data_IF_583138288079
#
_entry.id   IF_583138288079
#
_cell.length_a   1.000
_cell.length_b   1.000
_cell.length_c   1.000
_cell.angle_alpha   90.00
_cell.angle_beta   90.00
_cell.angle_gamma   90.00
#
_symmetry.space_group_name_H-M   'P 1'
#
loop_
_entity.id
_entity.type
_entity.pdbx_description
1 polymer ?
#
# COMPACT_ATOMS: atom_id res chain seq x y z
N UNK A 1 43.69 3.41 -0.78
CA UNK A 1 43.67 2.85 -2.05
C UNK A 1 41.92 2.92 -2.59
N UNK A 2 41.68 3.41 -3.75
CA UNK A 2 40.23 3.45 -4.26
C UNK A 2 40.02 2.43 -5.37
N UNK A 3 39.21 2.12 -5.50
CA UNK A 3 38.68 0.99 -6.80
C UNK A 3 38.38 2.51 -8.07
N UNK A 4 38.03 1.27 -9.38
CA UNK A 4 37.45 1.78 -10.38
C UNK A 4 36.24 2.40 -10.83
N UNK A 5 35.73 2.86 -9.67
CA UNK A 5 34.45 3.26 -9.22
C UNK A 5 34.58 4.43 -8.44
N UNK A 6 36.12 4.91 -7.72
CA UNK A 6 36.05 5.64 -6.84
C UNK A 6 35.61 5.30 -5.26
N UNK A 7 35.33 3.46 -5.17
CA UNK A 7 35.06 3.46 -3.43
C UNK A 7 36.17 3.33 -2.73
N UNK A 8 36.17 3.47 -1.65
CA UNK A 8 36.85 3.51 -0.96
C UNK A 8 36.88 1.93 0.45
N UNK A 9 37.74 1.62 1.00
CA UNK A 9 37.57 0.39 2.00
C UNK A 9 36.59 0.63 2.47
N UNK A 10 36.51 1.52 3.17
CA UNK A 10 35.11 2.56 3.81
C UNK A 10 33.97 2.03 3.51
N UNK A 11 33.82 2.92 2.16
CA UNK A 11 32.75 2.41 1.54
C UNK A 11 32.03 0.87 1.39
N UNK A 12 33.53 0.04 0.88
CA UNK A 12 33.07 -1.15 1.06
C UNK A 12 32.32 -2.13 2.70
N UNK A 13 32.97 -1.98 3.26
CA UNK A 13 32.49 -2.16 4.71
C UNK A 13 31.26 -1.76 5.20
N UNK A 14 30.76 -0.68 4.90
CA UNK A 14 29.30 -0.35 5.07
C UNK A 14 28.56 -0.68 3.54
N UNK A 15 28.79 -0.94 2.78
CA UNK A 15 28.16 -1.35 1.22
C UNK A 15 28.14 -3.05 1.43
N UNK A 16 28.66 -3.66 2.70
CA UNK A 16 28.99 -5.34 2.67
C UNK A 16 28.41 -5.47 4.34
N UNK A 17 27.39 -4.70 4.83
CA UNK A 17 26.97 -4.86 5.43
C UNK A 17 27.79 -4.93 6.91
N UNK A 18 29.18 -4.85 7.01
CA UNK A 18 29.62 -5.18 8.22
C UNK A 18 29.92 -3.86 9.48
N UNK A 19 29.40 -3.97 10.10
CA UNK A 19 29.31 -2.08 10.84
C UNK A 19 31.35 -2.87 11.94
N UNK A 20 31.37 -3.86 11.99
CA UNK A 20 32.91 -3.77 12.75
C UNK A 20 33.86 -3.28 12.20
N UNK A 21 33.89 -3.86 11.17
CA UNK A 21 34.83 -3.61 9.51
C UNK A 21 35.10 -2.10 9.74
N UNK A 22 33.80 -1.28 9.61
CA UNK A 22 33.51 -0.07 9.02
C UNK A 22 34.11 1.00 10.45
N UNK A 23 33.75 0.35 11.69
CA UNK A 23 34.00 1.20 12.74
C UNK A 23 35.67 1.50 12.84
N UNK A 24 36.13 -0.15 12.82
CA UNK A 24 37.82 -0.07 12.64
C UNK A 24 38.59 0.42 11.72
N UNK A 25 37.84 0.63 10.33
CA UNK A 25 38.60 1.54 9.31
C UNK A 25 38.12 3.10 9.84
N UNK A 26 37.64 3.07 10.10
CA UNK A 26 36.56 4.50 10.20
C UNK A 26 37.91 5.14 11.47
N UNK A 27 38.15 4.39 12.59
CA UNK A 27 38.83 5.03 13.62
C UNK A 27 40.02 5.32 13.15
N UNK A 28 40.47 4.12 12.43
CA UNK A 28 42.23 4.29 11.69
C UNK A 28 42.59 5.18 10.90
N UNK A 29 41.33 5.82 9.79
CA UNK A 29 41.30 6.58 8.87
C UNK A 29 41.46 8.20 10.19
N UNK A 30 40.86 8.46 10.85
CA UNK A 30 40.56 9.63 11.77
C UNK A 30 41.46 9.59 12.44
N UNK A 31 42.39 8.59 12.98
CA UNK A 31 43.91 8.17 13.75
C UNK A 31 44.85 8.74 12.70
N UNK A 32 44.65 8.06 11.57
CA UNK A 32 45.93 8.52 10.51
C UNK A 32 45.60 10.12 10.19
N UNK A 33 44.71 10.70 10.73
CA UNK A 33 44.34 12.11 10.77
C UNK A 33 43.82 12.83 9.20
N UNK A 34 43.10 11.70 8.85
CA UNK A 34 42.57 11.88 6.84
C UNK A 34 41.60 12.57 7.00
N UNK A 35 41.35 13.86 6.71
CA UNK A 35 40.36 14.90 6.08
C UNK A 35 38.57 14.21 6.08
N UNK A 36 37.98 14.76 6.64
CA UNK A 36 36.37 13.82 6.61
C UNK A 36 36.05 13.89 5.30
N UNK A 37 36.33 15.24 4.41
CA UNK A 37 36.20 15.40 2.73
C UNK A 37 36.77 13.63 2.60
N UNK A 38 37.92 13.98 2.31
CA UNK A 38 38.32 12.89 1.92
C UNK A 38 37.97 11.33 2.06
N UNK A 39 37.65 10.90 3.38
CA UNK A 39 37.15 9.99 4.40
C UNK A 39 35.29 9.67 3.26
N UNK A 40 34.59 10.81 3.28
CA UNK A 40 33.48 11.02 2.65
C UNK A 40 33.36 10.78 1.09
N UNK A 41 34.55 11.05 0.66
CA UNK A 41 34.14 11.31 -0.82
C UNK A 41 33.36 10.70 -1.79
N UNK A 42 32.97 11.03 -2.66
CA UNK A 42 31.65 10.38 -3.92
C UNK A 42 32.36 9.32 -4.58
N UNK A 43 31.51 8.41 -4.58
CA UNK A 43 32.09 7.58 -5.94
C UNK A 43 31.57 8.26 -6.99
N UNK A 44 31.68 7.15 -8.28
CA UNK A 44 31.36 7.62 -9.41
C UNK A 44 29.44 7.76 -9.60
N UNK A 45 28.78 7.36 -9.08
CA UNK A 45 27.31 7.54 -9.02
C UNK A 45 26.73 8.55 -7.82
N UNK A 46 27.62 9.11 -7.28
CA UNK A 46 27.62 10.13 -6.54
C UNK A 46 27.34 9.67 -5.20
N UNK A 47 27.48 8.48 -4.48
CA UNK A 47 27.17 8.01 -3.25
C UNK A 47 28.58 7.81 -2.60
N UNK A 48 27.95 8.71 -1.15
CA UNK A 48 29.11 8.80 0.05
C UNK A 48 29.23 7.36 0.87
N UNK A 49 30.01 7.48 1.92
CA UNK A 49 29.75 6.29 2.84
C UNK A 49 28.66 6.68 4.26
N UNK A 50 28.24 7.92 3.89
CA UNK A 50 26.98 8.49 4.70
C UNK A 50 25.84 7.63 3.77
N UNK A 51 25.55 7.30 2.71
CA UNK A 51 24.53 6.78 2.23
C UNK A 51 24.58 5.43 2.54
N UNK A 52 25.69 4.82 2.57
CA UNK A 52 26.11 3.48 2.66
C UNK A 52 25.57 3.24 3.81
N UNK A 53 25.85 3.89 5.12
CA UNK A 53 26.00 3.79 6.48
C UNK A 53 24.26 4.05 6.62
N UNK A 54 23.63 5.01 6.25
CA UNK A 54 22.01 5.38 6.86
C UNK A 54 21.57 4.56 6.53
N UNK A 55 21.90 3.46 4.61
CA UNK A 55 20.56 2.72 4.19
C UNK A 55 21.04 1.22 5.41
N UNK A 56 22.16 1.40 6.05
CA UNK A 56 21.95 -0.03 6.77
C UNK A 56 22.02 0.19 8.07
N UNK A 57 21.81 1.59 8.66
CA UNK A 57 21.66 1.63 10.22
C UNK A 57 22.85 1.96 10.85
N UNK A 58 23.91 2.46 10.20
CA UNK A 58 25.04 2.47 10.77
C UNK A 58 24.97 3.79 11.52
N UNK A 59 24.94 4.19 12.15
CA UNK A 59 24.11 5.53 13.26
C UNK A 59 25.60 5.93 13.78
N UNK A 60 26.34 4.79 14.57
CA UNK A 60 27.63 5.11 14.57
C UNK A 60 29.10 5.45 14.39
N UNK A 61 29.21 5.12 12.86
CA UNK A 61 29.63 5.81 11.66
C UNK A 61 29.49 7.31 11.14
N UNK A 62 27.96 7.57 11.22
CA UNK A 62 27.60 8.87 10.86
C UNK A 62 27.71 9.68 12.07
N UNK A 63 27.31 9.44 13.08
CA UNK A 63 28.19 9.88 14.61
C UNK A 63 28.96 10.52 14.56
N UNK A 64 30.51 9.76 14.08
CA UNK A 64 31.62 9.44 14.30
C UNK A 64 32.21 10.49 13.01
N UNK A 65 31.40 9.96 12.30
CA UNK A 65 31.63 11.62 11.29
C UNK A 65 31.70 12.98 10.85
N UNK A 66 30.31 13.10 11.64
CA UNK A 66 29.78 14.49 12.17
C UNK A 66 30.52 14.93 13.08
N UNK A 67 30.87 14.31 13.75
CA UNK A 67 31.84 14.63 15.26
C UNK A 67 33.12 15.50 14.65
N UNK A 68 33.96 14.46 13.62
CA UNK A 68 35.50 14.60 13.19
C UNK A 68 35.04 16.22 12.29
N UNK A 69 33.84 16.21 11.27
CA UNK A 69 33.46 17.36 10.74
C UNK A 69 33.04 18.37 11.62
N UNK A 70 32.76 18.21 12.52
CA UNK A 70 32.50 19.78 13.88
C UNK A 70 34.11 19.82 14.13
N UNK A 71 34.48 19.04 14.60
CA UNK A 71 35.97 19.64 15.32
C UNK A 71 37.02 20.03 14.17
N UNK A 72 36.78 19.70 12.53
CA UNK A 72 37.47 20.44 11.96
C UNK A 72 36.88 21.80 11.26
N UNK A 73 35.86 22.11 12.24
CA UNK A 73 34.95 23.35 11.78
C UNK A 73 34.83 23.25 9.95
N UNK A 74 34.12 22.25 9.63
CA UNK A 74 34.28 22.07 8.09
C UNK A 74 32.84 21.08 7.83
N UNK A 75 31.75 20.99 8.68
CA UNK A 75 30.96 20.40 8.39
C UNK A 75 30.22 20.29 6.76
N UNK A 76 30.08 21.46 5.87
CA UNK A 76 29.76 21.42 4.93
C UNK A 76 30.52 20.32 3.99
N UNK A 77 31.70 20.12 3.95
CA UNK A 77 32.67 19.12 3.20
C UNK A 77 32.11 17.88 3.57
N UNK A 78 31.18 17.59 4.36
CA UNK A 78 31.01 16.65 4.50
C UNK A 78 29.97 15.95 3.59
N UNK A 79 29.29 16.99 3.01
CA UNK A 79 28.48 16.88 1.89
C UNK A 79 27.37 15.77 1.92
N UNK A 80 26.88 16.23 2.96
CA UNK A 80 25.22 15.44 3.94
C UNK A 80 24.11 15.65 2.71
N UNK A 81 23.96 16.46 2.43
CA UNK A 81 22.81 16.86 1.11
C UNK A 81 23.56 16.19 -0.14
N UNK A 82 24.28 15.58 -0.63
CA UNK A 82 24.91 14.83 -1.86
C UNK A 82 23.39 14.19 -2.39
N UNK A 83 22.94 14.18 -3.66
CA UNK A 83 21.99 13.60 -4.38
C UNK A 83 22.92 12.30 -5.02
N UNK A 84 22.60 10.95 -5.01
CA UNK A 84 23.23 10.12 -5.55
C UNK A 84 22.21 10.05 -7.36
N UNK A 85 23.19 9.63 -8.11
CA UNK A 85 23.15 9.83 -9.49
C UNK A 85 21.89 8.63 -10.01
N UNK A 86 21.45 7.96 -9.45
CA UNK A 86 20.59 6.70 -9.61
C UNK A 86 19.25 7.34 -9.49
N UNK A 87 19.22 7.47 -8.22
CA UNK A 87 17.67 7.73 -7.70
C UNK A 87 17.64 9.43 -7.23
N UNK A 88 18.55 9.74 -6.82
CA UNK A 88 18.16 11.23 -6.62
C UNK A 88 18.45 11.49 -5.27
N UNK A 89 18.33 10.13 -4.47
CA UNK A 89 18.38 10.08 -3.17
C UNK A 89 19.43 10.43 -2.33
N UNK A 90 18.96 11.36 -1.25
CA UNK A 90 20.26 11.94 -0.52
C UNK A 90 20.62 11.04 0.46
N UNK A 91 21.85 11.18 1.99
CA UNK A 91 21.59 9.90 2.71
C UNK A 91 20.25 10.00 3.78
N UNK A 92 19.76 11.31 4.32
CA UNK A 92 18.46 11.45 4.67
C UNK A 92 17.33 9.94 4.23
N UNK A 93 16.90 10.48 2.71
CA UNK A 93 16.41 9.98 1.81
C UNK A 93 16.52 8.09 1.84
N UNK A 94 17.52 7.97 1.97
CA UNK A 94 18.17 5.93 2.77
C UNK A 94 17.71 6.08 3.96
N UNK A 95 18.08 6.76 5.18
CA UNK A 95 18.08 6.16 5.87
C UNK A 95 16.08 6.44 6.09
N UNK A 96 15.39 7.28 6.12
CA UNK A 96 13.85 7.20 5.61
C UNK A 96 13.29 6.13 5.41
N UNK A 97 13.97 5.98 4.45
CA UNK A 97 13.51 4.31 3.70
C UNK A 97 13.10 3.23 4.10
N UNK A 98 14.43 3.06 5.18
CA UNK A 98 14.37 2.10 6.17
C UNK A 98 14.36 1.99 7.35
N UNK A 99 13.61 2.84 7.60
CA UNK A 99 13.24 3.53 9.23
C UNK A 99 14.11 3.89 10.23
N UNK A 100 15.43 3.99 9.45
CA UNK A 100 17.05 4.00 11.32
C UNK A 100 16.15 5.27 11.49
N UNK A 101 15.43 5.12 12.44
CA UNK A 101 15.15 6.36 13.20
C UNK A 101 16.77 7.22 13.81
N UNK A 102 17.85 6.76 14.21
CA UNK A 102 19.11 6.94 15.08
C UNK A 102 19.89 7.97 13.70
N UNK A 103 19.90 7.61 12.79
CA UNK A 103 20.50 7.43 11.56
C UNK A 103 19.69 9.16 11.09
N UNK A 104 18.55 8.98 11.24
CA UNK A 104 17.54 10.09 10.64
C UNK A 104 17.94 11.90 11.81
N UNK A 105 17.77 11.13 13.47
CA UNK A 105 18.18 12.32 14.00
C UNK A 105 19.60 12.79 13.97
N UNK A 106 20.62 11.80 13.95
CA UNK A 106 22.25 12.39 14.14
C UNK A 106 22.16 13.20 12.01
N UNK A 107 21.55 13.05 11.20
CA UNK A 107 21.46 13.56 9.74
C UNK A 107 21.20 14.81 10.29
N UNK A 108 19.75 15.29 10.76
CA UNK A 108 19.24 16.60 11.04
C UNK A 108 19.47 17.10 12.15
N UNK A 109 20.36 16.32 13.34
CA UNK A 109 20.87 17.42 14.27
C UNK A 109 22.47 18.20 13.35
N UNK A 110 23.39 17.55 11.86
CA UNK A 110 23.93 17.89 11.31
C UNK A 110 23.47 18.71 10.10
N UNK A 111 22.47 19.17 10.45
CA UNK A 111 21.52 20.20 9.55
C UNK A 111 21.23 19.45 7.95
N UNK A 112 21.09 17.87 8.10
CA UNK A 112 20.72 17.92 6.70
C UNK A 112 19.23 18.58 6.21
N UNK A 113 19.30 18.83 4.81
CA UNK A 113 18.01 19.38 4.40
C UNK A 113 17.09 18.43 3.88
N UNK A 114 15.51 17.89 4.64
CA UNK A 114 14.71 16.91 4.54
C UNK A 114 13.54 17.60 3.33
N UNK A 115 13.62 18.62 2.45
CA UNK A 115 12.99 19.27 1.77
C UNK A 115 13.79 18.91 0.20
N UNK A 116 14.90 18.31 -0.01
CA UNK A 116 15.44 17.61 -0.70
C UNK A 116 14.60 16.70 -1.85
N UNK A 117 14.44 16.88 -3.33
CA UNK A 117 13.18 15.94 -3.73
C UNK A 117 14.20 14.75 -5.04
N UNK A 118 13.87 13.79 -4.39
CA UNK A 118 13.98 12.74 -5.18
C UNK A 118 14.21 12.54 -6.85
N UNK A 119 14.52 11.87 -7.36
CA UNK A 119 14.01 12.08 -8.97
C UNK A 119 12.49 11.67 -9.45
N UNK A 120 11.94 10.86 -8.06
CA UNK A 120 10.49 11.15 -8.59
C UNK A 120 9.90 12.15 -7.71
N UNK A 121 10.54 13.78 -6.93
CA UNK A 121 9.67 14.55 -6.94
C UNK A 121 9.42 14.04 -5.46
N UNK A 122 9.86 13.04 -4.68
CA UNK A 122 10.04 12.45 -3.03
C UNK A 122 10.65 13.08 -2.54
N UNK A 123 10.21 14.02 -1.34
CA UNK A 123 11.34 13.81 -0.39
C UNK A 123 11.44 13.00 1.10
N UNK A 124 12.13 12.87 1.83
CA UNK A 124 12.70 12.18 2.42
C UNK A 124 11.17 11.42 3.81
N UNK A 125 10.36 12.44 4.36
CA UNK A 125 8.90 12.22 4.34
C UNK A 125 8.29 11.00 3.94
N UNK A 126 7.82 11.59 2.67
CA UNK A 126 6.96 10.69 1.69
C UNK A 126 7.83 9.64 1.49
N UNK A 127 9.14 9.58 1.33
CA UNK A 127 9.27 7.86 1.52
C UNK A 127 9.40 7.38 2.57
N UNK A 128 9.34 7.35 3.75
CA UNK A 128 9.07 7.33 5.02
C UNK A 128 7.68 6.52 5.48
N UNK A 129 6.81 7.57 5.36
CA UNK A 129 5.48 7.07 5.30
C UNK A 129 4.75 6.10 4.19
N UNK A 130 5.71 6.10 3.22
CA UNK A 130 5.08 5.29 1.73
C UNK A 130 5.91 3.91 2.23
N UNK A 131 6.79 3.71 2.89
CA UNK A 131 7.30 2.41 3.92
C UNK A 131 6.52 1.87 5.17
N UNK A 132 5.90 2.56 5.65
CA UNK A 132 5.42 2.64 6.45
C UNK A 132 4.04 1.59 6.24
N UNK A 133 3.48 2.17 4.96
CA UNK A 133 2.38 1.95 4.50
C UNK A 133 2.44 -0.17 4.21
N UNK A 134 3.93 -0.08 3.90
CA UNK A 134 4.12 -1.85 3.73
C UNK A 134 4.35 -2.32 4.23
N UNK A 135 4.91 -2.23 5.90
CA UNK A 135 5.36 -2.73 7.07
C UNK A 135 4.76 -1.78 8.22
N UNK A 136 4.81 -2.99 8.95
CA UNK A 136 3.82 -2.80 10.53
C UNK A 136 4.74 -2.71 11.65
N UNK A 137 5.90 -2.01 11.18
CA UNK A 137 6.56 -1.66 12.00
C UNK A 137 6.83 -0.01 12.82
N UNK A 138 7.45 -0.28 14.35
CA UNK A 138 6.82 1.01 14.80
C UNK A 138 7.80 2.54 14.53
N UNK A 139 9.15 1.55 14.32
CA UNK A 139 10.41 2.85 13.64
C UNK A 139 9.88 3.29 12.83
N UNK A 140 8.97 3.29 11.85
CA UNK A 140 8.28 4.07 11.10
C UNK A 140 7.36 5.49 11.68
N UNK A 141 6.74 5.27 12.73
CA UNK A 141 5.85 6.13 13.49
C UNK A 141 7.41 7.26 14.14
N UNK A 142 8.31 7.22 14.72
CA UNK A 142 9.41 7.93 15.13
C UNK A 142 10.51 8.85 13.74
N UNK A 143 10.32 7.67 12.89
CA UNK A 143 11.15 8.32 11.83
C UNK A 143 10.36 9.79 11.14
N UNK A 144 9.24 9.68 11.17
CA UNK A 144 8.06 10.49 10.51
C UNK A 144 7.97 11.37 11.66
N UNK A 145 7.57 11.23 12.60
CA UNK A 145 7.62 12.33 13.59
C UNK A 145 8.91 13.30 13.89
N UNK A 146 10.06 12.79 13.62
CA UNK A 146 11.12 13.76 13.07
C UNK A 146 11.46 14.16 12.09
N UNK A 147 10.80 13.81 10.91
CA UNK A 147 10.64 14.54 9.51
C UNK A 147 9.77 15.34 9.60
N UNK A 148 8.67 15.59 9.98
CA UNK A 148 7.63 16.50 10.18
C UNK A 148 8.10 17.27 10.76
N UNK A 149 8.97 17.12 12.13
CA UNK A 149 9.76 18.62 12.61
C UNK A 149 10.83 19.31 11.54
N UNK A 150 11.16 18.14 10.80
CA UNK A 150 12.28 19.06 9.97
C UNK A 150 11.87 20.10 8.90
N UNK A 151 10.30 19.23 8.55
CA UNK A 151 9.82 19.67 7.02
C UNK A 151 8.30 19.57 7.73
N UNK A 152 7.64 20.84 8.16
CA UNK A 152 6.08 20.73 9.14
C UNK A 152 5.61 21.71 8.29
N UNK A 153 5.31 22.21 6.98
CA UNK A 153 4.97 23.04 5.91
C UNK A 153 4.29 22.08 5.33
N UNK A 154 5.29 20.72 4.53
CA UNK A 154 5.00 20.10 3.90
C UNK A 154 4.50 19.30 4.52
N UNK A 155 4.35 18.80 5.83
CA UNK A 155 3.79 17.72 6.90
C UNK A 155 2.16 18.93 6.41
N UNK A 156 2.25 19.65 7.13
CA UNK A 156 0.88 20.58 7.33
C UNK A 156 -0.34 19.98 5.92
N UNK A 157 0.88 20.10 4.79
CA UNK A 157 -0.27 20.55 3.50
C UNK A 157 -0.42 19.36 2.62
N UNK A 158 0.13 18.02 3.26
CA UNK A 158 -0.18 16.51 2.88
C UNK A 158 -1.22 16.17 2.98
N UNK A 159 -2.35 16.04 2.80
CA UNK A 159 -3.50 14.97 2.85
C UNK A 159 -3.24 13.36 2.98
N UNK A 160 -2.09 12.80 2.34
CA UNK A 160 -2.01 11.40 2.45
C UNK A 160 -1.27 10.95 3.86
N UNK A 161 -0.37 11.75 4.23
CA UNK A 161 0.11 11.71 5.35
C UNK A 161 -0.84 11.70 6.70
N UNK A 162 -1.75 12.56 6.87
CA UNK A 162 -2.70 12.52 7.89
C UNK A 162 -3.67 11.16 7.58
N UNK A 163 -4.50 10.56 6.21
CA UNK A 163 -4.63 9.22 6.41
C UNK A 163 -3.42 7.95 5.88
N UNK A 164 -2.47 7.98 6.20
CA UNK A 164 -1.81 7.08 6.53
C UNK A 164 -1.29 6.90 8.05
N UNK A 165 -1.37 8.36 8.55
CA UNK A 165 -1.29 8.16 10.35
C UNK A 165 -2.66 7.64 10.75
N UNK A 166 -3.99 7.76 9.86
CA UNK A 166 -5.23 7.16 10.49
C UNK A 166 -5.71 6.13 10.51
N UNK A 167 -4.87 5.37 9.23
CA UNK A 167 -4.86 4.13 8.71
C UNK A 167 -3.95 3.14 10.07
N UNK A 168 -2.89 3.72 10.17
CA UNK A 168 -2.15 2.62 11.18
C UNK A 168 -2.37 2.92 12.71
N UNK A 169 -3.34 3.90 12.97
CA UNK A 169 -3.74 4.33 14.29
C UNK A 169 -3.21 4.89 14.86
N UNK A 170 -2.39 5.97 14.35
CA UNK A 170 -1.02 6.69 15.31
C UNK A 170 -1.82 8.17 15.58
N UNK A 171 -2.39 8.43 16.97
CA UNK A 171 -2.78 9.06 17.31
C UNK A 171 -1.41 10.30 18.05
N UNK A 172 -0.85 10.00 18.28
CA UNK A 172 0.54 10.53 18.25
C UNK A 172 0.98 11.53 17.29
N UNK A 173 1.00 10.75 15.73
CA UNK A 173 1.16 12.01 14.82
C UNK A 173 -0.13 12.85 14.26
N UNK A 174 -1.61 11.91 14.16
CA UNK A 174 -2.29 12.77 14.52
C UNK A 174 -2.37 13.86 15.16
N UNK A 175 -2.92 14.03 16.50
CA UNK A 175 -2.22 15.07 17.34
C UNK A 175 -1.10 16.39 16.40
N UNK A 176 -0.28 15.54 16.44
CA UNK A 176 1.41 16.48 15.97
C UNK A 176 1.01 17.30 14.46
N UNK A 177 0.12 16.78 13.66
CA UNK A 177 -0.40 17.45 12.62
C UNK A 177 -1.16 18.24 12.89
N UNK A 178 -2.32 17.98 13.84
CA UNK A 178 -3.24 18.90 14.27
C UNK A 178 -2.70 20.11 15.05
N UNK A 179 -1.42 19.95 15.96
CA UNK A 179 -0.81 21.38 16.47
C UNK A 179 -0.20 21.68 15.39
N UNK A 180 0.22 21.14 13.96
CA UNK A 180 0.47 22.20 12.66
C UNK A 180 -0.52 22.92 12.09
N UNK A 181 -1.43 23.01 12.38
CA UNK A 181 -2.55 23.20 11.87
C UNK A 181 -2.92 22.21 10.42
N UNK A 182 -2.59 20.85 10.31
CA UNK A 182 -3.13 20.11 9.30
C UNK A 182 -4.35 20.04 9.03
N UNK A 183 -5.06 20.08 7.96
CA UNK A 183 -6.47 19.87 7.51
C UNK A 183 -6.80 18.43 7.89
N UNK A 184 -7.33 17.53 9.37
CA UNK A 184 -7.77 16.70 8.88
C UNK A 184 -8.79 15.82 8.32
N UNK A 185 -9.83 16.79 7.98
CA UNK A 185 -10.96 16.54 7.50
C UNK A 185 -10.86 16.17 5.76
N UNK A 186 -9.57 16.72 5.29
CA UNK A 186 -9.49 17.00 3.95
C UNK A 186 -9.27 15.23 3.10
N UNK A 187 -10.12 14.84 2.41
CA UNK A 187 -10.11 13.82 1.51
C UNK A 187 -8.47 13.50 0.68
N UNK A 188 -7.86 12.01 1.00
CA UNK A 188 -7.12 11.70 0.18
C UNK A 188 -7.29 11.34 -1.78
N UNK A 189 -6.50 10.85 -2.12
CA UNK A 189 -6.46 10.41 -3.85
C UNK A 189 -8.02 10.11 -3.67
N UNK A 190 -8.30 9.31 -2.68
CA UNK A 190 -9.40 8.35 -3.28
C UNK A 190 -10.91 9.12 -2.56
N UNK A 191 -11.07 9.95 -1.98
CA UNK A 191 -11.91 10.55 -1.28
C UNK A 191 -12.39 9.94 -0.03
N UNK A 192 -11.18 9.41 0.60
CA UNK A 192 -11.86 8.93 2.18
C UNK A 192 -11.49 10.32 2.89
N UNK A 193 -12.03 10.40 4.30
CA UNK A 193 -11.44 11.33 5.10
C UNK A 193 -10.38 10.41 5.90
N UNK A 194 -9.72 11.08 6.82
CA UNK A 194 -8.80 9.86 7.48
C UNK A 194 -9.34 9.64 8.48
N UNK A 195 -10.41 10.13 9.34
CA UNK A 195 -11.86 9.20 9.75
C UNK A 195 -12.24 8.17 9.98
N UNK A 196 -12.64 7.93 8.03
CA UNK A 196 -13.00 7.16 7.68
C UNK A 196 -12.00 5.77 7.68
N UNK A 197 -11.09 6.16 7.45
CA UNK A 197 -10.11 5.27 7.05
C UNK A 197 -9.57 4.61 8.70
N UNK A 198 -9.70 5.60 9.67
CA UNK A 198 -9.53 4.89 11.12
C UNK A 198 -10.58 3.96 11.53
N UNK A 199 -11.28 4.18 11.26
CA UNK A 199 -12.90 3.40 10.83
C UNK A 199 -12.74 1.71 10.33
N UNK A 200 -13.10 2.28 9.31
CA UNK A 200 -12.31 0.72 8.20
C UNK A 200 -10.88 -0.12 8.73
N UNK A 201 -10.21 0.54 9.47
CA UNK A 201 -9.22 0.03 9.95
C UNK A 201 -8.99 -0.86 11.68
N UNK A 202 -10.51 -0.16 11.97
CA UNK A 202 -10.86 -0.03 13.57
C UNK A 202 -9.85 0.04 14.57
N UNK A 203 -9.13 1.23 13.98
CA UNK A 203 -8.33 2.52 15.09
C UNK A 203 -9.22 3.14 15.60
N UNK A 204 -9.52 2.29 16.64
CA UNK A 204 -10.61 3.38 17.67
C UNK A 204 -10.35 4.51 18.31
N UNK A 205 -9.29 4.46 18.78
CA UNK A 205 -8.27 5.93 19.69
C UNK A 205 -8.34 6.89 18.44
N UNK A 206 -7.78 6.23 17.37
CA UNK A 206 -7.51 7.55 15.77
C UNK A 206 -9.18 8.33 15.51
N UNK A 207 -10.20 6.90 15.66
CA UNK A 207 -11.39 7.15 14.79
C UNK A 207 -11.93 8.25 15.99
N UNK A 208 -11.77 8.36 17.64
CA UNK A 208 -12.14 9.35 18.05
C UNK A 208 -11.84 10.69 18.24
N UNK A 209 -10.67 10.33 18.11
CA UNK A 209 -9.29 12.03 17.86
C UNK A 209 -9.77 12.73 16.43
N UNK A 210 -10.25 11.30 15.42
CA UNK A 210 -10.48 12.80 14.28
C UNK A 210 -12.03 12.69 14.22
N UNK A 211 -13.12 12.43 14.92
CA UNK A 211 -14.70 12.78 15.03
C UNK A 211 -14.88 13.83 15.46
N UNK A 212 -13.78 14.22 17.08
CA UNK A 212 -14.62 15.62 17.00
C UNK A 212 -13.86 16.70 16.04
N UNK A 213 -13.17 16.68 14.76
CA UNK A 213 -12.57 17.28 13.58
C UNK A 213 -13.11 17.75 12.56
N UNK A 214 -14.39 16.55 12.28
CA UNK A 214 -14.92 16.82 10.65
C UNK A 214 -16.38 16.88 10.03
N UNK A 215 -16.69 17.30 9.41
CA UNK A 215 -17.60 17.47 8.52
C UNK A 215 -17.49 16.70 7.42
N UNK A 216 -19.05 16.07 7.19
CA UNK A 216 -19.38 15.58 6.09
C UNK A 216 -19.04 15.61 4.88
N UNK A 217 -17.61 15.56 3.86
CA UNK A 217 -17.97 15.34 2.24
C UNK A 217 -18.07 14.20 1.89
N UNK A 218 -19.03 14.52 0.34
CA UNK A 218 -19.23 14.42 -1.01
C UNK A 218 -18.63 12.69 -1.81
N UNK A 219 -19.41 12.03 -2.23
CA UNK A 219 -19.80 10.70 -2.88
C UNK A 219 -19.28 10.62 -4.53
N UNK A 220 -18.34 9.37 -4.69
CA UNK A 220 -18.10 9.55 -5.93
C UNK A 220 -18.48 7.69 -6.14
N UNK A 221 -18.72 7.28 -7.14
CA UNK A 221 -18.95 5.70 -7.47
C UNK A 221 -17.70 4.84 -7.92
N UNK A 222 -17.72 4.19 -7.65
CA UNK A 222 -16.66 2.96 -8.04
C UNK A 222 -16.58 2.80 -10.14
N UNK A 223 -15.66 2.31 -10.49
CA UNK A 223 -15.74 2.34 -11.84
C UNK A 223 -14.98 1.13 -12.15
N UNK A 224 -15.08 0.28 -12.87
CA UNK A 224 -13.79 -0.99 -13.29
C UNK A 224 -12.66 -0.13 -13.87
N UNK A 225 -11.60 -0.51 -14.08
CA UNK A 225 -9.88 0.01 -14.29
C UNK A 225 -10.21 -0.60 -15.82
N UNK A 226 -9.65 0.51 -16.70
CA UNK A 226 -9.26 0.06 -18.22
C UNK A 226 -8.09 -0.37 -18.76
N UNK A 227 -7.79 -1.56 -19.03
CA UNK A 227 -7.05 -2.33 -19.92
C UNK A 227 -6.73 -2.47 -21.41
N UNK A 228 -5.63 -2.76 -22.42
CA UNK A 228 -5.39 -3.31 -23.47
C UNK A 228 -6.15 -4.53 -23.47
N UNK A 229 -6.86 -4.82 -23.15
CA UNK A 229 -7.24 -6.59 -23.49
C UNK A 229 -8.86 -6.68 -23.01
N UNK A 230 -10.01 -5.40 -22.34
CA UNK A 230 -10.93 -5.29 -21.74
C UNK A 230 -11.36 -3.59 -22.53
N UNK A 231 -12.96 -4.02 -23.14
CA UNK A 231 -13.58 -2.55 -23.46
C UNK A 231 -14.42 -2.70 -22.27
N UNK A 232 -14.61 -1.39 -21.88
CA UNK A 232 -15.41 -0.92 -20.65
C UNK A 232 -16.31 -0.01 -21.07
N UNK A 233 -17.72 -0.27 -20.95
CA UNK A 233 -19.17 0.88 -21.42
C UNK A 233 -18.74 1.91 -20.58
N UNK A 234 -19.02 3.34 -21.31
CA UNK A 234 -18.97 4.73 -20.45
C UNK A 234 -19.72 4.78 -19.51
N UNK A 235 -20.38 4.05 -19.14
CA UNK A 235 -21.50 4.00 -17.45
C UNK A 235 -20.11 3.07 -16.23
N UNK A 236 -19.08 1.95 -17.30
CA UNK A 236 -18.27 1.80 -16.16
C UNK A 236 -19.07 0.37 -15.23
N UNK A 237 -20.05 -0.01 -15.80
CA UNK A 237 -20.58 -1.23 -15.54
C UNK A 237 -20.31 -2.57 -16.38
N UNK A 238 -20.27 -2.53 -17.76
CA UNK A 238 -20.20 -3.47 -18.55
C UNK A 238 -18.67 -3.50 -18.82
N UNK A 239 -18.21 -4.65 -18.80
CA UNK A 239 -16.80 -4.98 -18.91
C UNK A 239 -16.73 -6.63 -20.22
N UNK A 240 -16.21 -6.24 -21.20
CA UNK A 240 -16.39 -7.48 -22.29
C UNK A 240 -14.52 -7.35 -22.57
N UNK A 241 -14.46 -8.99 -22.34
CA UNK A 241 -12.80 -9.68 -22.32
C UNK A 241 -13.03 -10.57 -23.57
N UNK A 242 -12.53 -10.10 -24.41
CA UNK A 242 -12.50 -10.85 -25.85
C UNK A 242 -10.89 -11.88 -25.97
N UNK A 243 -10.32 -11.80 -24.81
CA UNK A 243 -8.78 -12.32 -24.92
C UNK A 243 -9.11 -13.96 -24.43
N UNK A 244 -8.44 -14.83 -24.71
CA UNK A 244 -8.41 -15.91 -24.16
C UNK A 244 -6.84 -15.79 -22.95
N UNK A 245 -6.70 -15.29 -22.60
CA UNK A 245 -5.43 -15.07 -21.49
C UNK A 245 -6.05 -14.12 -20.34
N UNK A 246 -4.92 -15.21 -18.98
CA UNK A 246 -5.86 -14.66 -17.64
C UNK A 246 -5.50 -13.07 -17.25
N UNK A 247 -6.26 -12.10 -16.60
CA UNK A 247 -6.26 -11.26 -16.84
C UNK A 247 -7.11 -10.95 -14.94
N UNK A 248 -6.69 -9.73 -14.48
CA UNK A 248 -7.30 -9.19 -13.38
C UNK A 248 -7.31 -8.12 -13.12
N UNK A 249 -8.79 -7.34 -12.92
CA UNK A 249 -9.38 -6.50 -12.87
C UNK A 249 -9.96 -5.82 -11.33
N UNK A 250 -9.63 -4.92 -10.80
CA UNK A 250 -10.27 -3.93 -9.72
C UNK A 250 -10.95 -3.10 -10.29
N UNK A 251 -11.52 -2.37 -9.36
CA UNK A 251 -12.37 -1.07 -9.41
C UNK A 251 -11.51 0.05 -9.15
N UNK A 252 -11.55 1.09 -9.38
CA UNK A 252 -10.46 2.53 -9.69
C UNK A 252 -10.62 3.23 -8.45
N UNK A 253 -11.97 3.01 -7.29
CA UNK A 253 -12.10 3.13 -6.35
C UNK A 253 -12.34 2.19 -5.20
N UNK A 254 -12.34 2.35 -3.82
CA UNK A 254 -12.70 0.99 -2.93
C UNK A 254 -14.09 1.75 -2.25
N UNK A 255 -14.49 0.29 -2.09
CA UNK A 255 -16.09 0.39 -1.22
C UNK A 255 -15.97 1.76 -0.44
N UNK A 256 -16.59 2.35 -1.02
CA UNK A 256 -16.98 3.69 -0.04
C UNK A 256 -16.86 3.76 1.17
N UNK A 257 -16.43 4.46 2.06
CA UNK A 257 -15.96 4.56 3.25
C UNK A 257 -17.50 4.59 4.27
N UNK A 258 -18.96 5.22 3.85
CA UNK A 258 -19.72 5.28 4.68
C UNK A 258 -20.52 4.26 4.45
N UNK A 259 -20.15 2.92 3.88
CA UNK A 259 -21.18 1.25 3.25
C UNK A 259 -20.50 0.95 4.95
N UNK A 260 -21.19 0.47 5.38
CA UNK A 260 -21.41 -0.25 6.71
C UNK A 260 -21.12 -2.18 5.73
N UNK A 261 -22.42 -2.00 5.42
CA UNK A 261 -22.61 -3.21 4.61
C UNK A 261 -22.37 -2.72 3.11
N UNK A 262 -21.76 -3.63 2.30
CA UNK A 262 -21.63 -3.30 0.12
C UNK A 262 -22.09 -4.66 -0.09
N UNK A 263 -22.85 -4.40 -1.50
CA UNK A 263 -23.46 -5.58 -2.17
C UNK A 263 -23.35 -5.10 -3.58
N UNK A 264 -22.52 -6.15 -4.19
CA UNK A 264 -22.83 -5.71 -5.78
C UNK A 264 -22.97 -7.36 -6.35
N UNK A 265 -23.27 -7.03 -7.70
CA UNK A 265 -23.38 -8.18 -8.47
C UNK A 265 -22.81 -8.15 -9.97
N UNK A 266 -22.21 -9.26 -9.99
CA UNK A 266 -21.72 -9.80 -11.50
C UNK A 266 -22.79 -10.66 -12.37
N UNK A 267 -23.10 -10.02 -13.53
CA UNK A 267 -24.36 -11.21 -14.44
C UNK A 267 -22.55 -11.62 -15.15
N UNK A 268 -23.02 -12.84 -15.75
CA UNK A 268 -21.43 -13.13 -16.33
C UNK A 268 -22.38 -14.07 -17.42
N UNK A 269 -22.09 -12.96 -18.67
CA UNK A 269 -23.01 -13.29 -19.72
C UNK A 269 -22.02 -13.52 -20.95
N UNK A 270 -22.57 -15.14 -22.03
CA UNK A 270 -21.37 -15.42 -23.00
C UNK A 270 -21.51 -14.08 -24.06
N UNK A 271 -20.14 -14.48 -24.79
CA UNK A 271 -20.21 -14.03 -26.28
C UNK A 271 -21.06 -14.14 -26.92
N UNK A 272 -20.95 -12.84 -28.10
CA UNK A 272 -21.96 -13.29 -28.89
C UNK A 272 -22.18 -14.25 -30.23
N UNK A 273 -20.88 -14.60 -30.08
CA UNK A 273 -20.34 -15.67 -31.13
C UNK A 273 -20.58 -17.27 -31.01
N UNK A 274 -21.10 -17.57 -29.49
CA UNK A 274 -21.35 -18.82 -29.29
C UNK A 274 -22.74 -19.45 -29.77
N UNK A 275 -22.93 -20.92 -30.27
CA UNK A 275 -24.53 -21.53 -30.44
C UNK A 275 -24.97 -21.94 -29.23
N UNK A 276 -26.42 -21.69 -29.35
CA UNK A 276 -27.20 -21.59 -27.69
C UNK A 276 -26.73 -22.99 -27.14
N UNK A 277 -26.42 -24.19 -27.84
CA UNK A 277 -26.16 -25.76 -27.50
C UNK A 277 -24.55 -25.48 -26.49
N UNK A 278 -23.93 -24.74 -26.89
CA UNK A 278 -22.83 -24.62 -26.25
C UNK A 278 -22.71 -23.99 -25.25
N UNK A 279 -23.71 -23.06 -25.07
CA UNK A 279 -23.83 -21.53 -24.14
C UNK A 279 -24.18 -22.54 -22.73
N UNK A 280 -25.01 -23.28 -22.81
CA UNK A 280 -25.47 -24.22 -21.64
C UNK A 280 -24.71 -25.02 -20.79
N UNK A 281 -23.66 -25.66 -21.70
CA UNK A 281 -22.78 -26.78 -20.91
C UNK A 281 -21.36 -26.43 -20.64
N UNK A 282 -20.58 -24.46 -21.16
CA UNK A 282 -19.56 -24.09 -20.74
C UNK A 282 -19.87 -23.09 -19.34
N UNK A 283 -18.50 -23.80 -18.63
CA UNK A 283 -18.39 -23.20 -17.39
C UNK A 283 -17.35 -22.34 -17.66
N UNK A 284 -17.54 -21.15 -17.25
CA UNK A 284 -16.29 -20.13 -17.97
C UNK A 284 -15.27 -20.23 -16.74
N UNK A 285 -13.98 -20.29 -17.11
CA UNK A 285 -12.86 -19.53 -16.18
C UNK A 285 -12.90 -18.67 -16.09
N UNK A 286 -13.78 -17.32 -14.74
CA UNK A 286 -13.83 -16.68 -14.15
C UNK A 286 -13.72 -16.54 -12.46
N UNK A 287 -13.30 -15.46 -11.84
CA UNK A 287 -13.46 -15.37 -10.73
C UNK A 287 -14.10 -13.81 -10.29
N UNK A 288 -14.75 -14.24 -9.05
CA UNK A 288 -15.57 -12.65 -8.59
C UNK A 288 -14.56 -12.67 -7.12
N UNK A 289 -14.73 -11.49 -6.84
CA UNK A 289 -14.32 -11.32 -5.25
C UNK A 289 -13.92 -9.77 -5.31
N UNK A 290 -13.34 -9.58 -3.94
CA UNK A 290 -12.97 -8.72 -3.86
C UNK A 290 -11.12 -8.27 -3.14
N UNK A 291 -10.46 -7.53 -3.21
CA UNK A 291 -9.06 -7.39 -3.00
C UNK A 291 -9.06 -6.33 -1.98
N UNK A 292 -7.71 -6.07 -1.57
CA UNK A 292 -7.09 -5.18 -0.76
C UNK A 292 -6.15 -4.22 -1.80
N UNK A 293 -5.16 -3.46 -1.45
CA UNK A 293 -4.77 -2.57 -2.83
C UNK A 293 -3.99 -3.28 -3.41
N UNK A 294 -4.76 -2.54 -4.64
CA UNK A 294 -3.80 -2.69 -6.22
C UNK A 294 -4.41 -4.27 -6.50
N UNK A 295 -5.14 -4.77 -7.51
CA UNK A 295 -5.53 -5.92 -8.22
C UNK A 295 -3.82 -6.22 -9.25
N UNK A 296 -3.27 -5.50 -9.33
CA UNK A 296 -2.15 -5.59 -10.41
C UNK A 296 -1.36 -6.93 -9.55
N UNK A 297 -1.25 -6.26 -8.36
CA UNK A 297 -0.30 -7.73 -7.44
C UNK A 297 -1.03 -8.23 -7.32
N UNK A 298 -2.18 -8.99 -7.40
CA UNK A 298 -3.02 -10.33 -7.41
C UNK A 298 -2.54 -10.92 -9.15
N UNK A 299 -2.15 -11.78 -9.15
CA UNK A 299 -2.10 -12.47 -10.56
C UNK A 299 -3.82 -13.01 -10.78
N UNK A 300 -4.36 -13.90 -10.09
CA UNK A 300 -5.92 -13.89 -10.21
C UNK A 300 -6.90 -13.90 -8.31
N UNK A 301 -7.23 -13.32 -8.43
CA UNK A 301 -8.34 -13.37 -7.22
C UNK A 301 -8.23 -14.42 -6.69
N UNK A 302 -7.84 -14.38 -5.36
CA UNK A 302 -7.52 -15.53 -4.06
C UNK A 302 -6.11 -15.97 -4.38
N UNK A 303 -5.27 -16.01 -5.58
CA UNK A 303 -4.14 -16.47 -5.30
C UNK A 303 -3.03 -15.46 -5.12
N UNK A 304 -1.93 -15.93 -4.09
CA UNK A 304 -0.72 -15.44 -3.77
C UNK A 304 -0.40 -13.96 -4.62
N UNK A 305 0.12 -13.28 -4.11
CA UNK A 305 0.68 -12.09 -4.86
C UNK A 305 2.04 -11.98 -5.51
N UNK A 306 2.05 -11.24 -6.48
CA UNK A 306 3.45 -11.94 -7.42
C UNK A 306 4.58 -11.15 -6.48
N UNK A 307 4.22 -10.32 -5.99
CA UNK A 307 4.90 -9.49 -5.65
C UNK A 307 5.51 -9.71 -3.86
N UNK A 308 6.46 -9.01 -3.19
CA UNK A 308 6.37 -8.96 -1.84
C UNK A 308 5.83 -7.97 -1.02
N UNK A 309 4.24 -7.59 -1.47
CA UNK A 309 3.44 -6.94 -1.42
C UNK A 309 2.79 -7.58 -0.21
N UNK A 310 3.14 -7.80 1.01
CA UNK A 310 2.73 -9.12 1.87
C UNK A 310 1.58 -8.35 2.38
N UNK A 311 0.71 -7.09 2.06
CA UNK A 311 -0.46 -6.71 2.54
C UNK A 311 -1.57 -7.01 2.00
N UNK A 312 -1.46 -7.39 0.37
CA UNK A 312 -2.48 -7.35 -0.93
C UNK A 312 -2.46 -8.85 -0.60
N UNK A 313 -4.37 -9.03 -0.07
CA UNK A 313 -5.45 -9.63 0.19
C UNK A 313 -6.45 -9.85 -0.60
N UNK A 314 -6.74 -11.08 -1.05
CA UNK A 314 -8.06 -11.16 -1.78
C UNK A 314 -8.51 -12.50 -1.43
N UNK A 315 -9.74 -12.54 -2.10
CA UNK A 315 -10.94 -13.49 -1.79
C UNK A 315 -11.97 -13.27 -2.72
N UNK A 316 -12.41 -14.71 -2.94
CA UNK A 316 -13.07 -15.02 -4.42
C UNK A 316 -14.33 -16.27 -4.41
N UNK A 317 -14.75 -16.06 -5.45
CA UNK A 317 -15.49 -17.30 -5.88
C UNK A 317 -15.56 -17.74 -6.89
N UNK A 318 -14.71 -18.89 -7.50
CA UNK A 318 -14.55 -19.03 -8.57
C UNK A 318 -15.63 -20.12 -9.59
N UNK A 319 -15.85 -19.76 -10.87
CA UNK A 319 -16.55 -20.43 -11.95
C UNK A 319 -16.73 -21.84 -12.17
N UNK A 320 -15.33 -22.02 -12.36
CA UNK A 320 -15.40 -23.37 -13.09
C UNK A 320 -15.37 -24.65 -11.91
N UNK A 321 -14.94 -24.64 -10.88
CA UNK A 321 -15.02 -25.39 -9.80
C UNK A 321 -16.26 -25.05 -8.18
N UNK A 322 -16.71 -24.31 -8.44
CA UNK A 322 -17.50 -23.51 -7.23
C UNK A 322 -16.45 -23.39 -6.33
N UNK A 323 -15.43 -22.94 -6.16
CA UNK A 323 -14.26 -23.12 -4.93
C UNK A 323 -14.64 -21.21 -4.17
N UNK A 324 -14.70 -21.26 -3.51
CA UNK A 324 -13.91 -19.98 -2.26
C UNK A 324 -12.51 -20.19 -1.97
N UNK A 325 -11.60 -18.76 -1.97
CA UNK A 325 -10.69 -18.78 -2.41
C UNK A 325 -10.14 -17.51 -1.67
N UNK A 326 -8.85 -17.13 -0.57
CA UNK A 326 -8.22 -16.44 0.00
C UNK A 326 -6.51 -16.30 -0.74
N UNK A 327 -6.24 -15.38 -0.71
CA UNK A 327 -4.67 -15.36 -0.97
C UNK A 327 -3.86 -15.61 -0.04
N UNK A 328 -3.81 -15.78 1.39
CA UNK A 328 -3.41 -15.70 2.44
C UNK A 328 -3.06 -17.16 2.80
N UNK A 329 -3.87 -18.02 2.54
CA UNK A 329 -3.78 -19.52 2.60
C UNK A 329 -4.74 -20.35 1.82
N UNK A 330 -4.92 -21.72 2.14
CA UNK A 330 -6.12 -22.66 1.56
C UNK A 330 -7.15 -22.13 3.06
N UNK A 331 -8.10 -20.87 3.34
CA UNK A 331 -9.09 -21.32 3.78
C UNK A 331 -9.32 -22.49 3.43
N UNK A 332 -9.87 -23.56 3.67
CA UNK A 332 -10.13 -25.62 2.88
C UNK A 332 -10.80 -25.17 3.15
N UNK A 333 -11.67 -25.07 2.43
CA UNK A 333 -12.80 -26.01 2.00
C UNK A 333 -12.40 -26.61 0.49
N UNK A 334 -11.78 -27.51 0.44
CA UNK A 334 -12.27 -28.74 -0.52
C UNK A 334 -13.42 -29.03 0.41
N UNK A 335 -14.65 -28.39 -0.11
CA UNK A 335 -16.19 -29.05 -0.58
C UNK A 335 -15.78 -29.51 -1.74
N UNK A 336 -15.40 -30.99 -1.72
CA UNK A 336 -16.14 -31.48 -3.34
C UNK A 336 -17.23 -31.43 -3.92
N UNK A 337 -17.87 -30.52 -3.59
CA UNK A 337 -18.98 -29.57 -3.54
C UNK A 337 -19.33 -28.25 -3.92
N UNK A 338 -18.22 -27.69 -4.34
CA UNK A 338 -18.36 -26.22 -5.05
C UNK A 338 -19.34 -26.38 -6.00
N UNK A 339 -20.53 -25.42 -6.09
CA UNK A 339 -21.24 -24.97 -7.09
C UNK A 339 -20.97 -23.96 -8.35
N UNK A 340 -20.15 -25.33 -9.54
CA UNK A 340 -19.80 -23.89 -10.23
C UNK A 340 -20.92 -23.05 -10.83
N UNK A 341 -20.71 -21.88 -11.36
CA UNK A 341 -21.20 -21.70 -12.39
C UNK A 341 -21.35 -20.89 -13.89
N UNK A 342 -22.54 -21.37 -14.60
CA UNK A 342 -22.52 -20.89 -16.11
C UNK A 342 -22.52 -19.70 -16.67
N UNK A 343 -22.60 -19.67 -17.53
CA UNK A 343 -23.21 -18.33 -18.30
C UNK A 343 -24.41 -17.85 -18.31
N UNK A 344 -25.07 -17.04 -18.19
CA UNK A 344 -26.09 -16.19 -17.39
C UNK A 344 -26.79 -16.32 -16.12
N UNK A 345 -25.68 -16.45 -15.43
CA UNK A 345 -25.64 -16.82 -13.93
C UNK A 345 -25.31 -15.57 -13.21
N UNK A 346 -25.94 -14.76 -12.17
CA UNK A 346 -25.68 -13.76 -11.61
C UNK A 346 -24.33 -14.31 -10.38
N UNK A 347 -23.80 -13.71 -9.63
CA UNK A 347 -22.95 -13.81 -8.71
C UNK A 347 -22.57 -12.33 -7.90
N UNK A 348 -23.46 -12.80 -6.95
CA UNK A 348 -23.01 -11.36 -5.84
C UNK A 348 -22.59 -11.67 -4.87
N UNK A 349 -21.02 -10.87 -4.28
CA UNK A 349 -20.68 -10.29 -3.52
C UNK A 349 -20.82 -9.41 -2.38
N UNK A 350 -20.90 -10.29 -1.18
CA UNK A 350 -21.24 -8.94 0.21
C UNK A 350 -20.32 -8.43 1.09
N UNK A 351 -19.99 -7.79 1.43
CA UNK A 351 -18.78 -7.26 2.95
C UNK A 351 -19.53 -6.57 3.88
N UNK A 352 -20.05 -6.73 4.85
CA UNK A 352 -20.05 -6.14 6.45
C UNK A 352 -18.33 -6.15 6.75
N UNK A 353 -18.36 -4.63 7.00
CA UNK A 353 -17.08 -3.98 7.65
C UNK A 353 -17.21 -4.20 9.05
N UNK A 354 -18.20 -4.08 9.88
CA UNK A 354 -18.54 -4.23 10.85
C UNK A 354 -18.20 -5.84 11.58
N UNK A 355 -18.64 -6.64 11.13
CA UNK A 355 -18.26 -7.81 11.06
C UNK A 355 -16.93 -8.36 10.82
N UNK A 356 -16.58 -7.56 9.99
CA UNK A 356 -15.26 -8.08 8.81
C UNK A 356 -15.12 -9.39 8.38
N UNK A 357 -16.85 -9.76 7.37
CA UNK A 357 -17.10 -10.82 6.91
C UNK A 357 -17.26 -10.39 5.32
N UNK A 358 -16.84 -11.39 4.72
CA UNK A 358 -16.54 -11.14 3.21
C UNK A 358 -18.00 -12.40 3.10
N UNK A 359 -19.23 -12.61 1.95
CA UNK A 359 -19.95 -13.25 1.56
C UNK A 359 -20.25 -13.15 0.12
N UNK A 360 -20.69 -14.25 -0.49
CA UNK A 360 -21.21 -14.53 -1.66
C UNK A 360 -22.80 -15.69 -1.65
N UNK A 361 -23.22 -14.91 -2.84
CA UNK A 361 -24.87 -15.36 -3.65
C UNK A 361 -24.40 -15.65 -5.01
N UNK A 362 -25.09 -16.72 -5.04
CA UNK A 362 -24.96 -17.10 -6.96
C UNK A 362 -26.96 -17.57 -6.83
N UNK A 363 -27.12 -16.11 -7.89
CA UNK A 363 -29.08 -15.91 -8.79
C UNK A 363 -29.66 -15.65 -7.01
N UNK A 364 -28.65 -14.76 -6.13
CA UNK A 364 -29.29 -14.21 -5.10
C UNK A 364 -29.37 -15.45 -3.66
N UNK A 365 -29.07 -16.43 -3.92
CA UNK A 365 -28.97 -17.77 -2.90
C UNK A 365 -27.82 -17.30 -2.07
N UNK A 366 -27.46 -17.32 -0.56
CA UNK A 366 -26.59 -17.13 0.12
C UNK A 366 -25.64 -18.33 -0.09
N UNK A 367 -24.30 -18.68 -0.34
CA UNK A 367 -23.13 -19.52 -0.22
C UNK A 367 -23.03 -19.74 1.23
N UNK A 368 -23.21 -20.79 2.36
CA UNK A 368 -23.15 -21.06 3.42
C UNK A 368 -21.37 -21.25 4.17
N UNK A 369 -20.35 -19.93 3.64
CA UNK A 369 -19.15 -20.15 3.72
C UNK A 369 -18.77 -18.80 3.53
N UNK A 370 -17.93 -17.53 4.85
CA UNK A 370 -17.72 -16.19 4.93
C UNK A 370 -16.67 -15.88 5.09
N UNK A 371 -15.80 -15.74 4.33
CA UNK A 371 -14.46 -15.10 4.86
C UNK A 371 -14.73 -14.27 5.96
N UNK A 372 -13.56 -14.29 7.43
CA UNK A 372 -13.57 -13.16 8.23
C UNK A 372 -12.28 -12.69 8.46
N UNK A 373 -12.16 -11.64 9.18
CA UNK A 373 -11.05 -10.85 9.78
C UNK A 373 -10.51 -10.03 8.48
N UNK A 374 -11.69 -9.59 8.01
CA UNK A 374 -11.43 -8.20 6.39
C UNK A 374 -11.84 -7.09 7.29
N UNK A 375 -10.69 -6.38 6.44
CA UNK A 375 -10.51 -5.08 6.90
C UNK A 375 -9.73 -4.08 5.89
N UNK A 376 -9.63 -2.86 6.11
CA UNK A 376 -8.79 -1.90 5.66
C UNK A 376 -9.72 -1.41 3.59
N UNK A 377 -8.83 -0.72 2.82
CA UNK A 377 -9.45 -0.38 1.31
C UNK A 377 -9.86 -1.66 0.75
N UNK A 378 -10.93 -2.32 0.75
CA UNK A 378 -11.58 -3.30 -0.15
C UNK A 378 -12.08 -2.87 -1.72
N UNK A 379 -11.68 -3.22 -2.19
CA UNK A 379 -12.01 -3.10 -4.01
C UNK A 379 -12.67 -4.44 -4.76
N UNK A 380 -13.14 -4.30 -5.20
CA UNK A 380 -14.39 -5.43 -6.00
C UNK A 380 -13.52 -5.51 -7.64
N UNK A 381 -13.31 -7.12 -7.10
CA UNK A 381 -12.38 -7.65 -8.31
C UNK A 381 -12.62 -9.02 -8.76
N UNK A 382 -12.63 -8.79 -10.34
CA UNK A 382 -12.80 -9.86 -11.05
C UNK A 382 -11.32 -10.50 -11.61
N UNK A 383 -11.24 -11.88 -12.03
CA UNK A 383 -10.22 -12.43 -12.73
C UNK A 383 -11.21 -13.67 -14.14
N UNK A 384 -10.34 -13.31 -15.03
CA UNK A 384 -11.07 -13.82 -16.11
C UNK A 384 -9.83 -14.39 -17.00
N UNK A 385 -10.36 -15.82 -17.78
CA UNK A 385 -9.81 -16.10 -18.54
C UNK A 385 -9.99 -16.36 -20.09
N UNK A 386 -11.37 -16.94 -19.92
CA UNK A 386 -12.26 -17.11 -21.49
C UNK A 386 -13.08 -15.79 -21.85
N UNK A 387 -13.20 -15.70 -22.87
CA UNK A 387 -14.06 -14.55 -23.54
C UNK A 387 -15.56 -14.53 -23.12
N UNK A 388 -16.00 -13.34 -22.34
CA UNK A 388 -17.35 -13.29 -21.71
C UNK A 388 -17.45 -11.48 -21.95
N UNK A 389 -18.86 -11.38 -21.70
CA UNK A 389 -19.70 -10.03 -21.12
C UNK A 389 -20.21 -10.31 -19.73
N UNK A 390 -19.42 -9.14 -18.81
CA UNK A 390 -19.76 -8.99 -17.31
C UNK A 390 -20.38 -7.84 -17.30
N UNK A 391 -21.77 -8.00 -16.75
CA UNK A 391 -22.62 -7.11 -16.23
C UNK A 391 -22.01 -6.68 -14.82
N UNK A 392 -22.25 -5.45 -14.17
CA UNK A 392 -22.10 -5.10 -13.04
C UNK A 392 -23.11 -4.10 -12.48
N UNK A 393 -23.46 -4.46 -11.16
CA UNK A 393 -25.08 -3.52 -10.96
C UNK A 393 -24.04 -2.10 -10.07
N UNK A 394 -22.80 -2.37 -9.33
CA UNK A 394 -22.14 -1.60 -8.32
C UNK A 394 -23.68 -0.60 -7.14
N UNK A 395 -24.19 -1.16 -6.93
CA UNK A 395 -25.71 -0.92 -6.25
C UNK A 395 -25.19 0.07 -5.29
N UNK A 396 -25.57 1.26 -5.58
CA UNK A 396 -25.55 2.63 -4.65
C UNK A 396 -26.84 2.78 -4.56
N UNK A 397 -27.38 2.25 -3.39
CA UNK A 397 -28.71 2.71 -2.82
C UNK A 397 -28.41 1.55 -1.67
N UNK A 398 -28.67 2.72 -0.60
CA UNK A 398 -28.85 2.16 0.60
C UNK A 398 -29.31 0.61 0.75
N UNK A 399 -29.31 -0.03 1.04
CA UNK A 399 -29.24 -1.72 1.56
C UNK A 399 -30.73 -1.50 2.93
N UNK A 400 -31.64 -1.47 2.07
CA UNK A 400 -33.14 -1.03 2.28
C UNK A 400 -33.17 -2.83 3.00
N UNK A 401 -33.48 -3.05 4.40
CA UNK A 401 -33.52 -4.88 5.01
C UNK A 401 -34.41 -4.93 4.33
N UNK A 402 -34.54 -6.37 3.79
CA UNK A 402 -34.97 -6.73 3.03
C UNK A 402 -34.53 -8.72 3.04
N UNK A 403 -34.11 -8.99 4.32
CA UNK A 403 -34.22 -10.40 4.49
C UNK A 403 -35.01 -10.64 5.83
N UNK A 404 -36.44 -10.85 5.46
CA UNK A 404 -37.40 -10.60 6.34
C UNK A 404 -37.31 -11.65 7.30
N UNK A 405 -37.89 -11.34 8.44
CA UNK A 405 -38.22 -12.22 9.66
C UNK A 405 -39.18 -13.05 9.37
N UNK A 406 -38.33 -14.50 9.16
CA UNK A 406 -38.75 -15.63 9.26
C UNK A 406 -39.13 -16.04 10.84
N UNK A 407 -40.25 -14.94 11.79
CA UNK A 407 -40.92 -16.34 12.68
C UNK A 407 -42.05 -16.96 12.22
N UNK A 408 -42.70 -17.89 12.38
CA UNK A 408 -43.78 -18.22 12.55
C UNK A 408 -44.90 -18.90 11.05
N UNK A 409 -44.64 -20.33 11.32
CA UNK A 409 -45.78 -21.04 12.30
C UNK A 409 -45.86 -22.67 11.51
N UNK A 410 -46.31 -23.69 12.19
CA UNK A 410 -46.28 -24.68 12.17
C UNK A 410 -45.47 -26.00 12.15
#
# INVERSE_FOLDING_TARGET
>A
MRDKHNRSPLFFACLGQSLDNAEVLLVTLLEMKVPVKEINQVTKRKRSVIHQAASHGFNTIIEKLIEAARAEQDLESLAINVQDSCKGMTPLHRAAVFGHVDCISSLLEAQADATIRDKNGRAALVLAYEQWTLSDSQEFEKSISLLIVADADAARADAELAAICAANGSVPLLRKLSELGADLSRQDQYSWTPQQLARKYRRTEAEEFLKLQAGEAGLLTSRWLVSPETMISDDGRTLTHRSGKRVCYSTNKPIPAWFDKFYFEVTCKSPPATTDKDRECMQPIVAIGICTIDASAINYPGWPSRTRALSAKSWRYYGDNGGLYTSEGNVGYMSKQGIPYKYGRTVGCGVDMEKGIIWFTLDGKPLHVQFENVSGRLFPMIGLRDPMILETNFRVEKLVETIGNGQGDL
#
